data_IF_813553336536
#
_entry.id   IF_813553336536
#
_cell.length_a   1.000
_cell.length_b   1.000
_cell.length_c   1.000
_cell.angle_alpha   90.00
_cell.angle_beta   90.00
_cell.angle_gamma   90.00
#
_symmetry.space_group_name_H-M   'P 1'
#
loop_
_entity.id
_entity.type
_entity.pdbx_description
1 polymer ?
#
# COMPACT_ATOMS: atom_id res chain seq x y z
N UNK A 1 -1.14 -9.97 46.31
CA UNK A 1 -2.31 -8.89 46.47
C UNK A 1 -1.39 -7.15 45.79
N UNK A 2 0.14 -7.19 45.49
CA UNK A 2 0.56 -6.35 44.82
C UNK A 2 0.21 -5.94 43.46
N UNK A 3 0.29 -7.31 42.78
CA UNK A 3 0.05 -7.29 41.23
C UNK A 3 -1.93 -6.62 40.59
N UNK A 4 -2.81 -7.26 41.60
CA UNK A 4 -3.81 -7.17 41.68
C UNK A 4 -4.35 -5.59 41.86
N UNK A 5 -3.58 -5.12 42.53
CA UNK A 5 -3.71 -3.58 43.20
C UNK A 5 -3.09 -2.81 42.12
N UNK A 6 -2.07 -3.32 41.12
CA UNK A 6 -1.69 -2.77 40.36
C UNK A 6 -2.20 -2.66 39.17
N UNK A 7 -3.16 -3.46 38.66
CA UNK A 7 -3.98 -4.16 37.42
C UNK A 7 -5.16 -3.03 37.87
N UNK A 8 -5.85 -3.35 39.38
CA UNK A 8 -6.83 -2.32 39.53
C UNK A 8 -6.58 -1.08 38.99
N UNK A 9 -5.61 -0.48 39.70
CA UNK A 9 -5.00 1.12 39.55
C UNK A 9 -5.34 1.34 37.81
N UNK A 10 -4.35 0.70 37.27
CA UNK A 10 -3.85 0.72 35.82
C UNK A 10 -5.27 1.31 34.94
N UNK A 11 -6.47 0.30 35.62
CA UNK A 11 -7.68 0.22 35.01
C UNK A 11 -8.45 1.46 35.26
N UNK A 12 -8.45 2.16 36.38
CA UNK A 12 -9.33 2.84 37.02
C UNK A 12 -8.64 4.52 36.50
N UNK A 13 -7.26 4.32 36.29
CA UNK A 13 -6.72 5.32 35.38
C UNK A 13 -6.54 5.80 33.96
N UNK A 14 -7.11 4.47 33.53
CA UNK A 14 -7.39 4.25 31.94
C UNK A 14 -9.06 5.04 31.65
N UNK A 15 -9.63 4.68 32.78
CA UNK A 15 -11.12 5.06 32.68
C UNK A 15 -10.85 6.21 32.65
N UNK A 16 -10.66 7.15 34.00
CA UNK A 16 -10.22 8.39 34.10
C UNK A 16 -9.53 9.22 32.86
N UNK A 17 -8.50 9.11 32.41
CA UNK A 17 -7.82 9.37 30.79
C UNK A 17 -8.72 9.65 30.09
N UNK A 18 -9.97 8.47 29.88
CA UNK A 18 -10.69 8.50 28.62
C UNK A 18 -11.54 9.25 28.65
N UNK A 19 -12.24 9.73 29.95
CA UNK A 19 -13.17 10.48 30.32
C UNK A 19 -12.72 12.26 30.41
N UNK A 20 -11.10 12.45 30.57
CA UNK A 20 -10.60 13.77 30.61
C UNK A 20 -10.28 13.95 28.86
N UNK A 21 -10.36 13.37 27.45
CA UNK A 21 -10.05 13.15 26.27
C UNK A 21 -11.08 14.30 25.92
N UNK A 22 -10.29 15.35 24.87
CA UNK A 22 -10.79 15.82 24.19
C UNK A 22 -10.94 15.57 22.90
N UNK A 23 -11.96 15.72 21.58
CA UNK A 23 -11.44 15.68 20.67
C UNK A 23 -11.71 16.74 20.11
N UNK A 24 -10.22 16.62 19.13
CA UNK A 24 -9.51 17.97 18.14
C UNK A 24 -10.04 17.69 16.76
N UNK A 25 -10.50 16.36 16.38
CA UNK A 25 -10.52 16.11 15.19
C UNK A 25 -11.59 17.89 14.45
N UNK A 26 -10.57 18.16 13.46
CA UNK A 26 -11.35 19.63 12.50
C UNK A 26 -10.66 21.06 13.15
N UNK A 27 -10.06 21.16 14.02
CA UNK A 27 -9.42 22.19 14.88
C UNK A 27 -7.95 22.47 14.74
N UNK A 28 -7.91 22.93 13.35
CA UNK A 28 -6.54 22.95 12.88
C UNK A 28 -5.40 23.64 13.87
N UNK A 29 -6.20 24.71 15.09
CA UNK A 29 -5.09 25.24 16.04
C UNK A 29 -4.74 24.47 17.14
N UNK A 30 -5.34 23.74 17.21
CA UNK A 30 -5.38 22.49 18.78
C UNK A 30 -4.46 21.22 18.22
N UNK A 31 -4.55 20.72 16.57
CA UNK A 31 -3.29 19.85 16.24
C UNK A 31 -2.23 20.31 15.74
N UNK A 32 -2.35 21.82 15.37
CA UNK A 32 -0.92 22.62 15.86
C UNK A 32 -0.49 22.97 16.56
N UNK A 33 -1.33 22.79 18.17
CA UNK A 33 -0.63 22.74 19.73
C UNK A 33 0.06 21.64 19.97
N UNK A 34 -0.60 20.51 19.50
CA UNK A 34 -0.27 18.88 19.76
C UNK A 34 0.87 18.50 19.31
N UNK A 35 1.02 18.99 17.70
CA UNK A 35 1.75 19.01 16.47
C UNK A 35 3.38 19.10 17.30
N UNK A 36 3.36 20.78 17.72
CA UNK A 36 4.44 21.40 18.34
C UNK A 36 5.15 21.08 19.80
N UNK A 37 4.34 20.69 20.05
CA UNK A 37 4.47 20.59 21.78
C UNK A 37 5.03 18.52 21.29
N UNK A 38 4.63 17.77 20.46
CA UNK A 38 5.25 16.20 20.05
C UNK A 38 6.60 16.56 19.28
N UNK A 39 6.48 18.05 18.65
CA UNK A 39 7.83 17.61 17.33
C UNK A 39 9.39 18.56 18.63
N UNK A 40 8.70 19.72 19.23
CA UNK A 40 9.54 20.31 19.46
C UNK A 40 9.51 21.86 19.11
N UNK A 41 9.26 21.72 17.94
CA UNK A 41 9.28 22.40 17.29
C UNK A 41 8.04 23.38 16.34
N UNK A 42 7.62 24.57 16.50
CA UNK A 42 6.19 25.43 15.92
C UNK A 42 6.54 25.34 14.75
N UNK A 43 7.23 25.35 13.20
CA UNK A 43 6.97 25.12 12.20
C UNK A 43 6.79 23.82 11.86
N UNK A 44 7.71 23.37 12.48
CA UNK A 44 7.20 21.71 12.25
C UNK A 44 5.57 21.26 13.01
N UNK A 45 4.90 22.10 13.67
CA UNK A 45 3.90 21.26 14.21
C UNK A 45 2.74 22.08 13.15
N UNK A 46 3.03 23.22 12.88
CA UNK A 46 2.42 24.27 11.91
C UNK A 46 1.79 23.27 10.48
N UNK A 47 3.53 23.13 9.93
CA UNK A 47 3.34 22.28 9.04
C UNK A 47 2.74 21.09 9.08
N UNK A 48 2.46 20.36 10.18
CA UNK A 48 2.07 18.99 9.89
C UNK A 48 0.48 19.54 10.16
N UNK A 49 -0.20 20.16 10.66
CA UNK A 49 -1.41 21.00 10.94
C UNK A 49 -1.96 20.89 9.88
N UNK A 50 -1.32 22.07 8.62
CA UNK A 50 -1.46 22.13 7.46
C UNK A 50 -1.44 20.71 6.65
N UNK A 51 -0.63 19.66 6.78
CA UNK A 51 -0.81 18.46 5.81
C UNK A 51 -1.85 17.50 6.64
N UNK A 52 -2.58 17.79 7.98
CA UNK A 52 -3.72 16.86 8.20
C UNK A 52 -4.69 17.62 7.97
N UNK A 53 -4.65 18.80 7.97
CA UNK A 53 -5.59 19.54 7.11
C UNK A 53 -5.90 19.42 5.89
N UNK A 54 -5.51 19.45 4.88
CA UNK A 54 -5.11 19.01 3.92
C UNK A 54 -5.41 17.81 3.32
N UNK A 55 -5.28 16.79 3.68
CA UNK A 55 -5.77 15.16 3.71
C UNK A 55 -6.66 14.75 4.39
N UNK A 56 -7.14 15.65 5.21
CA UNK A 56 -8.62 15.26 6.03
C UNK A 56 -8.28 14.56 6.74
N UNK A 57 -9.38 13.73 7.66
CA UNK A 57 -9.75 12.97 8.86
C UNK A 57 -8.76 11.74 8.67
N UNK A 58 -9.57 10.99 7.51
CA UNK A 58 -8.75 9.63 7.20
C UNK A 58 -7.73 9.73 6.89
N UNK A 59 -7.17 11.03 5.94
CA UNK A 59 -5.85 10.65 5.35
C UNK A 59 -4.51 10.20 6.21
N UNK A 60 -3.60 9.69 5.37
CA UNK A 60 -2.19 9.18 6.56
C UNK A 60 -1.00 10.38 5.86
N UNK A 61 -0.67 10.38 7.06
CA UNK A 61 0.63 11.25 7.41
C UNK A 61 1.92 10.41 7.10
N UNK A 62 3.10 10.50 6.58
CA UNK A 62 3.97 9.89 6.41
C UNK A 62 5.30 10.84 6.85
N UNK A 63 6.27 10.67 7.77
CA UNK A 63 7.70 11.26 7.80
C UNK A 63 8.44 10.99 7.48
N UNK A 64 9.57 11.19 6.22
CA UNK A 64 10.63 10.95 5.67
C UNK A 64 11.60 11.43 5.58
N UNK A 65 13.16 11.31 5.34
CA UNK A 65 14.16 11.99 5.56
C UNK A 65 14.54 13.01 4.32
N UNK A 66 13.74 14.52 3.88
CA UNK A 66 14.01 14.67 2.43
C UNK A 66 15.54 15.42 2.39
N UNK A 67 15.78 15.16 0.76
CA UNK A 67 17.24 15.22 0.75
C UNK A 67 17.23 16.90 0.21
N UNK A 68 16.60 17.72 0.96
CA UNK A 68 16.86 18.84 0.78
C UNK A 68 17.14 19.68 1.81
N UNK A 69 17.11 21.20 2.56
CA UNK A 69 17.63 21.87 3.65
C UNK A 69 16.46 22.18 4.29
N UNK A 70 15.34 22.41 3.28
CA UNK A 70 13.79 23.20 3.93
C UNK A 70 13.03 21.90 4.58
N UNK A 71 11.83 21.96 5.29
CA UNK A 71 10.97 21.01 5.44
C UNK A 71 9.67 21.20 4.07
N UNK A 72 9.69 20.11 3.21
CA UNK A 72 8.64 20.14 2.44
C UNK A 72 7.40 19.32 2.47
N UNK A 73 6.58 19.77 1.93
CA UNK A 73 4.75 18.76 2.76
C UNK A 73 4.44 18.16 1.01
N UNK A 74 4.60 17.10 0.53
CA UNK A 74 4.07 16.52 -0.48
C UNK A 74 2.33 15.94 -0.32
N UNK A 75 1.12 16.19 -1.22
CA UNK A 75 0.16 15.56 -0.72
C UNK A 75 -0.38 14.47 -2.56
N UNK A 76 -0.36 13.86 -1.90
CA UNK A 76 -0.57 12.26 -2.91
C UNK A 76 -1.89 11.98 -2.95
N UNK A 77 -2.44 11.95 -3.81
CA UNK A 77 -4.04 11.35 -3.86
C UNK A 77 -3.97 9.97 -4.41
N UNK A 78 -3.48 9.08 -3.72
CA UNK A 78 -3.94 7.12 -3.87
C UNK A 78 -3.06 6.44 -2.33
N UNK A 79 -2.43 5.53 -2.92
CA UNK A 79 -2.00 4.46 -1.57
C UNK A 79 -0.78 4.44 -1.85
N UNK A 80 0.04 4.84 -1.05
CA UNK A 80 1.80 4.52 -0.75
C UNK A 80 2.38 3.54 -0.16
N UNK A 81 3.27 2.47 -0.46
CA UNK A 81 3.72 1.81 0.80
C UNK A 81 5.20 1.14 0.55
N UNK A 82 6.08 0.98 1.40
CA UNK A 82 7.14 0.58 1.39
C UNK A 82 8.00 -0.17 0.63
N UNK A 83 7.20 -0.99 -0.70
CA UNK A 83 8.09 -2.01 -1.27
C UNK A 83 8.21 -1.72 -2.98
N UNK A 84 9.39 -1.94 -3.72
CA UNK A 84 9.70 -1.75 -4.76
C UNK A 84 9.50 -2.96 -5.67
N UNK A 85 10.10 -2.98 -6.65
CA UNK A 85 9.91 -3.49 -8.01
C UNK A 85 10.34 -5.44 -7.75
N UNK A 86 10.01 -6.59 -7.86
CA UNK A 86 10.52 -7.48 -7.82
C UNK A 86 11.66 -7.82 -8.05
N UNK A 87 11.49 -7.38 -9.55
CA UNK A 87 13.13 -7.07 -10.63
C UNK A 87 13.49 -5.63 -11.50
N UNK A 88 14.35 -5.30 -11.67
CA UNK A 88 14.52 -4.26 -12.28
C UNK A 88 14.74 -4.32 -13.64
N UNK A 89 14.50 -5.81 -13.98
CA UNK A 89 13.87 -5.61 -15.84
C UNK A 89 12.53 -5.02 -16.20
N UNK A 90 11.96 -5.02 -14.99
CA UNK A 90 10.47 -4.25 -14.63
C UNK A 90 10.34 -2.71 -14.71
N UNK A 91 11.66 -2.30 -14.78
CA UNK A 91 11.76 -0.48 -15.02
C UNK A 91 11.39 -0.24 -16.37
N UNK A 92 10.69 1.14 -16.37
CA UNK A 92 10.31 1.62 -17.71
C UNK A 92 11.13 2.89 -17.70
N UNK A 93 11.30 3.83 -17.27
CA UNK A 93 12.81 4.63 -16.60
C UNK A 93 13.67 3.98 -16.03
N UNK A 94 14.84 3.98 -17.32
CA UNK A 94 16.35 3.67 -16.52
C UNK A 94 16.57 4.94 -15.89
N UNK A 95 16.51 6.19 -16.74
CA UNK A 95 17.23 7.29 -15.98
C UNK A 95 16.98 7.51 -14.57
N UNK A 96 15.93 7.24 -13.86
CA UNK A 96 15.40 7.40 -13.00
C UNK A 96 15.05 6.11 -11.82
N UNK A 97 15.25 5.29 -12.36
CA UNK A 97 14.97 3.80 -12.36
C UNK A 97 13.58 3.45 -11.59
N UNK A 98 12.61 3.87 -12.10
CA UNK A 98 11.57 3.97 -12.06
C UNK A 98 10.40 3.13 -12.79
N UNK A 99 9.30 2.15 -12.55
CA UNK A 99 8.70 1.50 -12.95
C UNK A 99 7.16 2.22 -13.13
N UNK A 100 6.52 2.90 -13.98
CA UNK A 100 5.57 3.72 -14.53
C UNK A 100 4.40 3.32 -15.28
N UNK A 101 3.37 2.93 -14.92
CA UNK A 101 2.03 2.20 -15.34
C UNK A 101 1.04 2.80 -15.88
N UNK A 102 0.51 3.15 -16.66
CA UNK A 102 -0.94 4.28 -16.66
C UNK A 102 -1.71 3.17 -17.03
N UNK A 103 -2.89 3.04 -16.15
CA UNK A 103 -4.23 2.81 -16.15
C UNK A 103 -4.13 1.06 -16.18
N UNK A 104 -3.21 0.39 -15.72
CA UNK A 104 -3.52 -1.02 -15.17
C UNK A 104 -3.80 -1.37 -15.05
N UNK A 105 -4.04 -3.10 -14.96
CA UNK A 105 -5.05 -3.73 -14.37
C UNK A 105 -4.03 -3.95 -13.32
N UNK A 106 -4.67 -4.29 -11.64
CA UNK A 106 -3.71 -4.63 -11.05
C UNK A 106 -4.69 -6.29 -10.29
N UNK A 107 -3.73 -6.80 -10.09
CA UNK A 107 -3.89 -8.72 -9.57
C UNK A 107 -3.76 -8.28 -8.17
N UNK A 108 -4.09 -8.64 -6.68
CA UNK A 108 -3.89 -8.30 -5.48
C UNK A 108 -3.83 -10.07 -4.97
N UNK A 109 -2.63 -10.58 -4.43
CA UNK A 109 -2.90 -11.53 -3.83
C UNK A 109 -1.80 -12.18 -2.69
N UNK A 110 -2.28 -12.68 -1.67
CA UNK A 110 -1.72 -13.30 -0.37
C UNK A 110 -0.46 -14.31 -0.75
N UNK A 111 -0.88 -14.97 -2.34
CA UNK A 111 0.04 -16.29 -1.94
C UNK A 111 0.86 -15.77 -3.22
N UNK A 112 2.65 -15.97 -2.90
CA UNK A 112 3.82 -16.84 -4.11
C UNK A 112 3.37 -17.01 -5.10
N UNK A 113 4.03 -16.40 -6.16
CA UNK A 113 3.60 -17.14 -7.38
C UNK A 113 5.27 -17.56 -7.72
N UNK A 114 5.58 -18.91 -7.64
CA UNK A 114 6.95 -19.61 -8.52
C UNK A 114 6.41 -20.28 -9.09
N UNK A 115 5.64 -20.98 -10.03
CA UNK A 115 4.87 -21.76 -10.75
C UNK A 115 4.24 -20.90 -12.16
N UNK A 116 4.33 -21.01 -12.91
CA UNK A 116 3.90 -20.21 -14.41
C UNK A 116 2.29 -20.74 -14.53
N UNK A 117 2.28 -22.44 -14.37
CA UNK A 117 1.29 -23.11 -14.56
C UNK A 117 0.22 -22.50 -14.09
N UNK A 118 0.14 -22.53 -12.53
CA UNK A 118 -0.95 -21.44 -11.75
C UNK A 118 -1.40 -20.16 -11.87
N UNK A 119 -0.17 -19.11 -12.82
CA UNK A 119 -0.76 -18.04 -12.72
C UNK A 119 -1.36 -18.09 -14.29
N UNK A 120 -0.90 -19.10 -15.46
CA UNK A 120 -1.74 -19.18 -16.78
C UNK A 120 -2.50 -18.98 -17.15
N UNK A 121 -3.68 -19.49 -16.30
CA UNK A 121 -5.16 -19.19 -16.84
C UNK A 121 -5.60 -17.85 -16.72
N UNK A 122 -4.83 -17.27 -15.33
CA UNK A 122 -5.14 -15.62 -15.36
C UNK A 122 -4.54 -14.76 -16.41
N UNK A 123 -2.98 -15.17 -16.87
CA UNK A 123 -2.70 -14.22 -17.60
C UNK A 123 -3.43 -14.49 -19.17
N UNK A 124 -3.71 -15.95 -19.71
CA UNK A 124 -4.63 -15.82 -20.84
C UNK A 124 -5.77 -15.36 -20.37
N UNK A 125 -6.93 -15.11 -19.43
CA UNK A 125 -8.14 -14.31 -19.46
C UNK A 125 -7.70 -13.02 -19.41
N UNK A 126 -6.46 -12.27 -19.16
CA UNK A 126 -6.12 -11.04 -18.92
C UNK A 126 -5.99 -10.64 -20.85
N UNK A 127 -5.13 -11.64 -21.47
CA UNK A 127 -4.54 -11.31 -22.98
C UNK A 127 -6.11 -11.21 -23.87
N UNK A 128 -7.37 -11.82 -23.42
CA UNK A 128 -8.32 -12.00 -24.45
C UNK A 128 -8.80 -10.50 -23.69
N UNK A 129 -8.49 -9.96 -22.40
CA UNK A 129 -9.35 -8.22 -22.91
C UNK A 129 -8.57 -7.41 -24.06
N UNK A 130 -7.04 -7.76 -24.44
CA UNK A 130 -6.56 -6.84 -24.86
C UNK A 130 -5.29 -5.87 -23.88
N UNK A 131 -5.77 -6.16 -22.77
CA UNK A 131 -4.98 -4.85 -21.90
C UNK A 131 -3.59 -5.49 -21.64
N UNK A 132 -2.70 -4.91 -21.97
CA UNK A 132 -1.13 -5.60 -21.83
C UNK A 132 -0.48 -5.07 -20.25
N UNK A 133 -1.00 -3.98 -19.64
CA UNK A 133 -0.06 -3.60 -18.47
C UNK A 133 -0.88 -4.19 -17.51
N UNK A 134 -0.21 -4.69 -17.01
CA UNK A 134 -0.45 -5.33 -15.47
C UNK A 134 0.26 -5.32 -14.51
N UNK A 135 0.05 -5.21 -13.39
CA UNK A 135 0.37 -5.00 -11.92
C UNK A 135 0.02 -5.81 -10.92
N UNK A 136 0.93 -6.81 -10.34
CA UNK A 136 0.97 -7.81 -9.50
C UNK A 136 1.32 -7.60 -8.37
N UNK A 137 0.83 -7.42 -7.40
CA UNK A 137 0.95 -7.03 -5.67
C UNK A 137 0.57 -8.68 -5.38
N UNK A 138 1.76 -9.22 -4.96
CA UNK A 138 1.70 -10.91 -4.08
C UNK A 138 2.47 -10.94 -2.70
N UNK A 139 2.61 -12.15 -2.51
CA UNK A 139 3.55 -12.19 -1.41
C UNK A 139 5.09 -12.36 -1.76
N UNK A 140 5.19 -13.31 -2.59
CA UNK A 140 6.60 -13.30 -3.47
C UNK A 140 6.16 -13.86 -5.37
N UNK A 141 7.05 -13.00 -6.20
CA UNK A 141 7.51 -13.78 -7.51
C UNK A 141 8.28 -14.26 -7.75
N UNK A 142 8.62 -15.29 -7.81
CA UNK A 142 10.35 -15.61 -8.22
C UNK A 142 10.05 -17.12 -8.80
N UNK A 143 11.40 -17.53 -9.31
CA UNK A 143 11.39 -18.92 -9.57
C UNK A 143 10.70 -18.85 -11.37
N UNK A 144 10.12 -19.77 -11.55
CA UNK A 144 10.21 -19.61 -13.22
C UNK A 144 8.98 -18.90 -13.44
N UNK A 145 7.75 -18.03 -12.66
CA UNK A 145 6.96 -17.73 -12.82
C UNK A 145 7.97 -15.77 -13.14
N UNK A 146 8.63 -15.66 -12.37
CA UNK A 146 9.38 -14.41 -12.59
C UNK A 146 9.84 -14.34 -14.34
N UNK A 147 10.64 -15.02 -14.25
CA UNK A 147 11.39 -15.41 -15.66
C UNK A 147 10.57 -15.23 -16.75
N UNK A 148 9.28 -15.95 -16.76
CA UNK A 148 8.30 -15.95 -18.03
C UNK A 148 7.62 -14.54 -17.89
N UNK A 149 6.97 -13.83 -16.77
CA UNK A 149 6.67 -12.81 -16.65
C UNK A 149 7.64 -11.45 -17.36
N UNK A 150 9.31 -11.62 -16.94
CA UNK A 150 10.43 -10.53 -17.32
C UNK A 150 10.11 -11.08 -19.04
N UNK A 151 10.17 -12.28 -19.46
CA UNK A 151 10.67 -12.43 -20.94
C UNK A 151 9.06 -12.09 -22.39
N UNK A 152 8.20 -12.02 -21.33
CA UNK A 152 7.09 -11.28 -21.93
C UNK A 152 7.39 -9.94 -22.26
N UNK A 153 7.49 -9.57 -21.00
CA UNK A 153 7.45 -8.21 -20.73
C UNK A 153 8.71 -7.49 -22.19
N UNK A 154 9.63 -8.35 -22.12
CA UNK A 154 10.68 -7.99 -22.98
C UNK A 154 10.37 -8.34 -24.64
N UNK A 155 9.63 -9.22 -24.93
CA UNK A 155 8.70 -9.30 -26.12
C UNK A 155 7.74 -8.52 -26.34
N UNK A 156 7.55 -7.70 -25.77
CA UNK A 156 6.59 -6.68 -25.43
C UNK A 156 4.44 -7.77 -25.58
N UNK A 157 4.29 -8.65 -25.18
CA UNK A 157 3.38 -9.35 -25.42
C UNK A 157 2.62 -8.92 -23.71
N UNK A 158 3.01 -8.74 -22.68
CA UNK A 158 2.62 -7.84 -21.66
C UNK A 158 3.70 -7.16 -20.78
N UNK A 159 3.16 -5.83 -20.64
CA UNK A 159 3.66 -5.10 -19.84
C UNK A 159 3.48 -5.58 -18.17
N UNK A 160 4.22 -5.98 -17.46
CA UNK A 160 4.12 -6.51 -16.45
C UNK A 160 4.91 -6.15 -14.97
N UNK A 161 4.33 -5.89 -14.21
CA UNK A 161 5.55 -4.91 -13.20
C UNK A 161 5.00 -6.05 -11.73
N UNK A 162 6.05 -6.50 -11.49
CA UNK A 162 5.51 -7.61 -9.97
C UNK A 162 6.30 -6.84 -8.99
N UNK A 163 5.59 -6.66 -7.64
CA UNK A 163 5.67 -6.07 -6.12
C UNK A 163 5.02 -6.80 -5.34
N UNK A 164 6.26 -6.97 -4.15
CA UNK A 164 6.12 -7.84 -3.10
C UNK A 164 4.69 -6.98 -2.11
N UNK A 165 3.89 -7.67 -1.75
CA UNK A 165 3.16 -6.62 -0.63
C UNK A 165 3.71 -6.70 0.64
N UNK A 166 3.05 -5.27 0.97
CA UNK A 166 3.73 -4.74 2.67
C UNK A 166 3.11 -5.17 3.52
N UNK A 167 3.79 -5.14 4.75
CA UNK A 167 3.96 -5.86 5.61
C UNK A 167 3.84 -7.50 5.84
N UNK A 168 3.73 -8.37 6.84
CA UNK A 168 3.65 -9.72 7.05
C UNK A 168 2.36 -9.85 8.43
N UNK A 169 2.02 -11.43 7.88
CA UNK A 169 1.09 -12.17 8.96
C UNK A 169 -0.80 -11.42 8.21
N UNK A 170 -1.28 -11.26 9.37
CA UNK A 170 -2.51 -10.72 9.37
C UNK A 170 -2.34 -9.24 9.00
N UNK A 171 -1.28 -8.57 9.15
CA UNK A 171 -1.40 -6.89 8.97
C UNK A 171 -1.53 -6.81 7.36
N UNK A 172 -0.62 -7.76 6.64
CA UNK A 172 -0.65 -7.85 5.13
C UNK A 172 -2.14 -8.14 4.57
N UNK A 173 -2.92 -9.11 5.06
CA UNK A 173 -3.97 -9.08 4.58
C UNK A 173 -5.18 -8.25 4.75
N UNK A 174 -4.81 -7.37 5.98
CA UNK A 174 -5.45 -6.24 5.66
C UNK A 174 -5.86 -5.11 5.26
N UNK A 175 -3.97 -4.82 4.72
CA UNK A 175 -3.46 -3.91 3.61
C UNK A 175 -3.66 -4.21 2.26
N UNK A 176 -3.77 -5.34 2.08
CA UNK A 176 -4.02 -6.08 0.48
C UNK A 176 -5.82 -5.94 0.47
N UNK A 177 -6.06 -6.10 1.41
CA UNK A 177 -8.11 -5.59 1.90
C UNK A 177 -8.54 -4.10 1.15
N UNK A 178 -7.44 -3.10 1.88
CA UNK A 178 -7.34 -1.93 1.61
C UNK A 178 -7.09 -1.44 0.40
N UNK A 179 -6.03 -1.86 -0.31
CA UNK A 179 -5.82 -1.99 -1.62
C UNK A 179 -6.58 -2.83 -2.83
N UNK A 180 -7.35 -3.80 -2.35
CA UNK A 180 -8.46 -4.29 -3.15
C UNK A 180 -9.32 -3.16 -3.40
N UNK A 181 -9.47 -2.72 -2.40
CA UNK A 181 -11.01 -1.52 -1.38
C UNK A 181 -10.59 -0.29 -2.55
N UNK A 182 -9.23 0.54 -2.92
CA UNK A 182 -9.36 1.22 -3.48
C UNK A 182 -8.94 1.30 -5.13
N UNK A 183 -8.61 0.22 -5.89
CA UNK A 183 -8.82 -0.25 -6.45
C UNK A 183 -9.88 -0.70 -7.44
N UNK A 184 -10.71 -1.16 -6.32
CA UNK A 184 -12.30 -1.91 -7.13
C UNK A 184 -11.92 -3.17 -7.31
N UNK A 185 -10.95 -3.48 -6.68
CA UNK A 185 -10.61 -5.43 -7.13
C UNK A 185 -11.28 -5.95 -5.55
N UNK A 186 -10.64 -6.99 -5.97
CA UNK A 186 -10.59 -8.14 -4.56
C UNK A 186 -9.34 -9.30 -4.80
N UNK A 187 -8.79 -9.14 -3.32
CA UNK A 187 -7.98 -10.16 -3.05
C UNK A 187 -7.93 -11.93 -3.44
N UNK A 188 -7.21 -12.42 -4.20
CA UNK A 188 -7.22 -13.72 -4.83
C UNK A 188 -6.73 -14.30 -3.87
N UNK A 189 -7.52 -15.14 -3.14
CA UNK A 189 -6.73 -15.57 -1.61
C UNK A 189 -7.55 -17.44 -1.25
N UNK A 190 -6.76 -18.37 -0.73
CA UNK A 190 -7.63 -19.60 -0.68
C UNK A 190 -8.62 -19.12 0.57
N UNK A 191 -8.13 -18.47 1.32
CA UNK A 191 -9.23 -18.42 2.49
C UNK A 191 -10.81 -17.79 2.55
N UNK A 192 -10.82 -17.33 1.09
CA UNK A 192 -12.20 -17.01 0.64
C UNK A 192 -12.47 -17.71 -0.89
N UNK A 193 -11.75 -19.00 -0.59
CA UNK A 193 -11.99 -19.87 -1.72
C UNK A 193 -11.64 -19.15 -3.10
N UNK A 194 -10.62 -18.03 -3.37
CA UNK A 194 -10.27 -17.88 -4.80
C UNK A 194 -9.19 -18.17 -4.95
N UNK A 195 -8.73 -18.69 -6.43
CA UNK A 195 -7.54 -19.21 -6.68
C UNK A 195 -7.71 -18.68 -7.89
N UNK A 196 -6.08 -18.81 -9.05
CA UNK A 196 -6.07 -17.99 -10.14
C UNK A 196 -6.63 -18.92 -11.43
N UNK A 197 -6.74 -20.17 -11.15
CA UNK A 197 -7.82 -20.46 -11.65
C UNK A 197 -9.81 -20.51 -12.26
N UNK A 198 -9.80 -19.95 -10.91
CA UNK A 198 -11.26 -19.77 -10.85
C UNK A 198 -11.55 -17.97 -10.55
N UNK A 199 -10.49 -17.57 -10.60
CA UNK A 199 -10.64 -15.82 -10.46
C UNK A 199 -10.96 -15.36 -11.77
N UNK A 200 -12.21 -14.43 -11.81
CA UNK A 200 -12.52 -13.79 -13.07
C UNK A 200 -11.64 -12.44 -13.10
N UNK A 201 -11.55 -11.88 -14.21
CA UNK A 201 -10.92 -10.72 -14.97
C UNK A 201 -11.77 -9.63 -13.66
N UNK A 202 -13.20 -9.54 -13.37
CA UNK A 202 -13.74 -8.56 -12.72
C UNK A 202 -13.31 -8.72 -11.58
N UNK A 203 -12.43 -9.42 -10.56
CA UNK A 203 -11.80 -9.64 -9.78
C UNK A 203 -10.80 -8.79 -9.68
N UNK A 204 -9.97 -8.29 -10.88
CA UNK A 204 -8.59 -7.59 -10.53
C UNK A 204 -9.37 -6.18 -10.85
N UNK A 205 -8.30 -5.12 -10.12
CA UNK A 205 -8.64 -3.72 -9.44
C UNK A 205 -7.81 -3.22 -11.01
N UNK A 206 -8.34 -1.65 -10.47
CA UNK A 206 -7.86 -0.75 -12.00
C UNK A 206 -7.10 0.44 -11.43
N UNK A 207 -5.95 1.10 -11.64
CA UNK A 207 -5.46 2.12 -11.15
C UNK A 207 -5.45 3.02 -11.85
N UNK A 208 -5.43 5.05 -11.97
CA UNK A 208 -4.43 5.14 -12.69
C UNK A 208 -3.46 5.48 -12.93
N UNK A 209 -2.65 5.58 -12.35
CA UNK A 209 -1.31 5.50 -12.41
C UNK A 209 -0.54 4.71 -11.34
N UNK A 210 0.45 3.63 -11.74
CA UNK A 210 0.86 3.26 -10.70
C UNK A 210 2.52 3.52 -10.96
N UNK A 211 3.17 3.76 -9.93
CA UNK A 211 4.55 4.60 -10.00
C UNK A 211 5.30 3.56 -8.36
N UNK A 212 6.27 3.07 -9.28
CA UNK A 212 7.24 2.11 -8.11
C UNK A 212 8.89 2.22 -8.27
N UNK A 213 9.55 2.74 -7.35
CA UNK A 213 10.93 2.96 -7.54
C UNK A 213 11.65 1.99 -6.68
#
# INVERSE_FOLDING_TARGET
MLRKGLELAATEVIETLKGMREDIAGDKKRVAEVATISAGDGDIGTLIADVIDAVGKEGVVTVEEGQGLAMESEVVEGFTFDRGFVSPYMVTDTARMEAVYDKPLVLITDKKISSVQDFLPMLEKIAQTGKKDLVIIADDVEGEALGTLVLNRLKGVFNTLAIKAPAFGDRRKEILEDIATLTGGQVITEDQGHTFENADIGMLGTARRVIVD
#
